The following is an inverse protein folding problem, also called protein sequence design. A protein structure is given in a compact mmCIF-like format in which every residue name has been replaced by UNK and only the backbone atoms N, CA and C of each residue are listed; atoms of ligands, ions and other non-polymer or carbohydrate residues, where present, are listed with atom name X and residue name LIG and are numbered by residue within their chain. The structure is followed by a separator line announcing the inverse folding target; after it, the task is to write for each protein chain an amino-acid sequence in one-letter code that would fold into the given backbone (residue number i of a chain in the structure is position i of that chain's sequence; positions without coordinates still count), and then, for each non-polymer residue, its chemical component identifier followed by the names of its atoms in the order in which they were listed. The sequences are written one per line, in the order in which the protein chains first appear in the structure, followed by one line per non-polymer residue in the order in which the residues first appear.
data_IF_310297033515
#
_entry.id   IF_310297033515
#
_cell.length_a   1.000
_cell.length_b   1.000
_cell.length_c   1.000
_cell.angle_alpha   90.00
_cell.angle_beta   90.00
_cell.angle_gamma   90.00
#
_symmetry.space_group_name_H-M   'P 1'
#
loop_
_entity.id
_entity.type
_entity.pdbx_description
1 polymer ?
#
# COMPACT_ATOMS: atom_id res chain seq x y z
N UNK A 1 -1.36 6.47 20.78
CA UNK A 1 -0.92 7.67 19.89
C UNK A 1 0.59 7.93 19.05
N UNK A 2 0.86 7.44 18.02
CA UNK A 2 1.93 8.16 17.28
C UNK A 2 1.13 8.71 16.17
N UNK A 3 1.83 10.55 16.41
CA UNK A 3 1.69 11.42 15.12
C UNK A 3 2.64 10.31 14.15
N UNK A 4 2.54 10.84 13.21
CA UNK A 4 4.00 10.23 12.17
C UNK A 4 3.98 11.51 11.07
N UNK A 5 5.03 12.52 11.82
CA UNK A 5 5.72 13.40 10.84
C UNK A 5 6.69 12.94 9.92
N UNK A 6 6.07 13.47 8.48
CA UNK A 6 7.44 13.29 7.17
C UNK A 6 8.19 14.79 7.50
N UNK A 7 9.68 14.49 7.18
CA UNK A 7 10.08 13.69 6.45
C UNK A 7 11.67 13.68 7.07
N UNK A 8 12.08 13.11 8.06
CA UNK A 8 13.41 12.94 8.99
C UNK A 8 14.01 11.78 9.15
N UNK A 9 13.78 10.47 8.42
CA UNK A 9 14.15 9.51 8.73
C UNK A 9 14.93 9.22 7.52
N UNK A 10 15.68 9.46 6.99
CA UNK A 10 17.10 8.81 6.08
C UNK A 10 17.77 8.42 7.36
N UNK A 11 17.33 7.20 8.10
CA UNK A 11 17.94 6.36 9.20
C UNK A 11 18.33 5.21 7.92
N UNK A 12 20.10 5.39 8.02
CA UNK A 12 21.28 4.13 7.45
C UNK A 12 20.30 3.57 6.63
N UNK A 13 20.43 3.47 5.00
CA UNK A 13 20.53 2.17 4.30
C UNK A 13 20.84 0.65 5.12
N UNK A 14 19.99 -0.45 5.17
CA UNK A 14 20.67 -1.38 6.26
C UNK A 14 22.15 -1.85 5.51
N UNK A 15 23.56 -1.74 6.42
CA UNK A 15 24.25 -2.05 5.93
C UNK A 15 24.85 -3.07 6.03
N UNK A 16 24.18 -4.16 4.47
CA UNK A 16 24.17 -5.41 5.21
C UNK A 16 23.11 -6.37 3.80
N UNK A 17 23.01 -5.53 2.71
CA UNK A 17 22.29 -6.50 1.67
C UNK A 17 22.91 -7.38 1.32
N UNK A 18 22.13 -8.55 2.09
CA UNK A 18 22.39 -10.21 1.64
C UNK A 18 21.99 -10.07 0.07
N UNK A 19 22.71 -10.71 -0.97
CA UNK A 19 22.32 -11.24 -2.04
C UNK A 19 20.88 -10.99 -2.72
N UNK A 20 20.43 -11.82 -1.45
CA UNK A 20 18.44 -11.56 -1.26
C UNK A 20 18.01 -10.22 -1.53
N UNK A 21 18.23 -9.40 -0.72
CA UNK A 21 18.03 -8.31 -0.62
C UNK A 21 18.40 -7.31 -1.92
N UNK A 22 19.26 -7.63 -2.51
CA UNK A 22 19.49 -7.01 -4.07
C UNK A 22 18.44 -7.70 -4.80
N UNK A 23 18.14 -8.57 -4.84
CA UNK A 23 17.28 -9.23 -5.90
C UNK A 23 15.61 -8.87 -5.59
N UNK A 24 15.46 -8.97 -3.90
CA UNK A 24 13.72 -8.05 -3.60
C UNK A 24 13.83 -6.89 -4.20
N UNK A 25 15.21 -5.90 -4.07
CA UNK A 25 14.77 -4.61 -4.43
C UNK A 25 15.22 -4.33 -6.09
N UNK A 26 15.46 -5.43 -6.33
CA UNK A 26 16.07 -5.45 -7.99
C UNK A 26 14.45 -5.77 -8.49
N UNK A 27 13.98 -7.05 -8.19
CA UNK A 27 12.41 -7.32 -8.58
C UNK A 27 11.14 -5.79 -8.28
N UNK A 28 11.46 -5.16 -7.08
CA UNK A 28 10.38 -3.95 -6.50
C UNK A 28 10.53 -2.66 -7.41
N UNK A 29 11.88 -2.47 -7.83
CA UNK A 29 12.00 -1.26 -8.41
C UNK A 29 11.17 -1.54 -9.88
N UNK A 30 11.85 -2.95 -10.95
CA UNK A 30 11.33 -3.04 -11.99
C UNK A 30 9.76 -3.12 -11.81
N UNK A 31 8.90 -3.55 -10.94
CA UNK A 31 7.75 -3.73 -10.68
C UNK A 31 6.93 -2.31 -10.73
N UNK A 32 6.92 -1.49 -9.04
CA UNK A 32 6.18 -0.86 -8.97
C UNK A 32 6.78 0.64 -9.57
N UNK A 33 8.32 0.90 -9.55
CA UNK A 33 8.51 2.06 -10.82
C UNK A 33 8.65 2.16 -12.02
N UNK A 34 8.71 0.83 -12.92
CA UNK A 34 8.91 0.58 -14.16
C UNK A 34 7.68 -0.20 -14.64
N UNK A 35 6.23 -0.48 -13.45
CA UNK A 35 5.46 -0.93 -14.08
C UNK A 35 5.41 -2.18 -15.26
N UNK A 36 6.63 -3.28 -14.69
CA UNK A 36 6.83 -4.53 -15.57
C UNK A 36 5.81 -5.33 -15.06
N UNK A 37 5.12 -6.40 -15.74
CA UNK A 37 4.54 -7.52 -15.14
C UNK A 37 5.77 -8.48 -14.70
N UNK A 38 4.86 -9.44 -13.83
CA UNK A 38 6.06 -10.05 -12.98
C UNK A 38 6.64 -11.23 -13.98
N UNK A 39 5.47 -11.68 -14.89
CA UNK A 39 6.24 -12.37 -16.16
C UNK A 39 7.22 -11.85 -16.97
N UNK A 40 7.80 -10.49 -17.52
CA UNK A 40 8.14 -10.00 -17.94
C UNK A 40 9.72 -9.41 -16.84
N UNK A 41 9.35 -9.71 -15.28
CA UNK A 41 10.27 -9.46 -14.41
C UNK A 41 11.57 -10.67 -14.49
N UNK A 42 10.60 -11.69 -14.51
CA UNK A 42 11.23 -13.26 -14.27
C UNK A 42 11.93 -13.25 -15.30
N UNK A 43 11.44 -13.09 -16.79
CA UNK A 43 11.93 -13.32 -17.85
C UNK A 43 13.84 -12.49 -17.77
N UNK A 44 13.30 -11.16 -17.54
CA UNK A 44 14.46 -10.02 -17.29
C UNK A 44 15.45 -10.65 -16.32
N UNK A 45 14.90 -11.20 -15.34
CA UNK A 45 16.16 -11.93 -14.05
C UNK A 45 16.63 -12.83 -13.73
N UNK A 46 15.70 -13.77 -15.18
CA UNK A 46 16.16 -15.88 -15.29
C UNK A 46 15.95 -16.28 -14.05
N UNK A 47 14.45 -16.00 -14.14
CA UNK A 47 14.05 -16.41 -12.68
C UNK A 47 12.82 -16.65 -12.53
N UNK A 48 11.59 -17.77 -12.01
CA UNK A 48 10.20 -18.07 -12.05
C UNK A 48 9.53 -17.01 -11.51
N UNK A 49 8.41 -17.16 -12.51
CA UNK A 49 7.35 -16.10 -12.20
C UNK A 49 7.14 -16.49 -10.67
N UNK A 50 6.93 -17.67 -10.03
CA UNK A 50 6.39 -17.62 -8.70
C UNK A 50 7.90 -17.33 -7.87
N UNK A 51 9.16 -17.52 -8.20
CA UNK A 51 10.05 -16.63 -7.19
C UNK A 51 10.09 -15.03 -7.85
N UNK A 52 9.45 -14.44 -8.26
CA UNK A 52 9.63 -13.20 -8.62
C UNK A 52 8.56 -12.39 -7.74
N UNK A 53 7.33 -13.53 -7.58
CA UNK A 53 6.33 -13.52 -6.64
C UNK A 53 6.77 -13.40 -5.35
N UNK A 54 7.42 -13.87 -4.86
CA UNK A 54 7.87 -14.76 -3.57
C UNK A 54 9.05 -13.48 -3.18
N UNK A 55 9.38 -13.21 -4.06
CA UNK A 55 10.69 -12.29 -3.85
C UNK A 55 10.11 -10.45 -3.07
N UNK A 56 8.76 -10.16 -4.22
CA UNK A 56 7.54 -9.09 -3.88
C UNK A 56 7.44 -9.05 -2.68
N UNK A 57 6.58 -9.75 -1.95
CA UNK A 57 6.06 -10.30 -0.89
C UNK A 57 7.04 -10.03 0.15
N UNK A 58 8.28 -10.91 -0.31
CA UNK A 58 9.10 -10.97 1.40
C UNK A 58 9.78 -9.92 1.05
N UNK A 59 10.05 -8.63 0.02
CA UNK A 59 10.39 -7.12 -0.06
C UNK A 59 9.31 -6.52 0.96
N UNK A 60 8.27 -6.66 0.98
CA UNK A 60 7.11 -6.07 1.80
C UNK A 60 7.15 -6.42 3.40
N UNK A 61 7.36 -7.44 3.36
CA UNK A 61 7.57 -8.34 4.87
C UNK A 61 8.56 -7.74 5.87
N UNK A 62 9.46 -7.70 4.27
CA UNK A 62 11.18 -7.23 5.57
C UNK A 62 11.35 -5.77 5.45
N UNK A 63 10.31 -4.86 5.29
CA UNK A 63 10.19 -3.40 4.78
C UNK A 63 11.31 -2.77 3.89
N UNK A 64 11.60 -3.74 3.09
CA UNK A 64 12.55 -3.23 1.73
C UNK A 64 12.02 -2.25 0.76
N UNK A 65 10.40 -2.74 0.81
CA UNK A 65 9.76 -1.49 0.07
C UNK A 65 8.17 -1.35 0.92
N UNK A 66 8.31 -0.07 1.39
CA UNK A 66 7.04 0.47 1.81
C UNK A 66 6.20 1.27 0.46
N UNK A 67 4.60 0.99 0.82
CA UNK A 67 4.18 1.52 -0.47
C UNK A 67 3.46 3.03 0.24
N UNK A 68 3.52 3.97 0.37
CA UNK A 68 2.57 4.78 0.59
C UNK A 68 1.53 5.92 -0.09
N UNK A 69 0.30 5.66 0.46
CA UNK A 69 -0.40 5.91 -0.18
C UNK A 69 -0.91 7.46 0.22
N UNK A 70 -0.58 8.50 -0.30
CA UNK A 70 -1.03 10.14 -0.10
C UNK A 70 -2.46 10.36 -1.06
N UNK A 71 -2.89 11.23 -0.13
CA UNK A 71 -4.68 12.11 -0.50
C UNK A 71 -5.34 12.03 0.40
N UNK A 72 -7.03 12.66 0.03
CA UNK A 72 -8.00 12.82 0.65
C UNK A 72 -9.02 11.70 0.82
N UNK A 73 -8.31 10.57 0.25
CA UNK A 73 -8.62 9.10 0.23
C UNK A 73 -8.35 8.06 1.34
N UNK A 74 -6.55 8.28 1.40
CA UNK A 74 -5.47 7.54 1.75
C UNK A 74 -5.97 7.37 3.70
N UNK A 75 -6.27 8.58 4.04
CA UNK A 75 -7.08 8.58 5.81
C UNK A 75 -7.84 7.64 5.92
N UNK A 76 -9.31 8.23 4.94
CA UNK A 76 -10.28 7.34 5.08
C UNK A 76 -10.45 5.73 4.66
N UNK A 77 -9.51 5.29 3.90
CA UNK A 77 -9.29 3.98 3.51
C UNK A 77 -8.51 3.33 4.57
N UNK A 78 -7.39 3.88 5.50
CA UNK A 78 -7.08 3.52 6.96
C UNK A 78 -8.23 3.57 8.00
N UNK A 79 -8.85 4.59 8.06
CA UNK A 79 -9.84 4.57 8.75
C UNK A 79 -10.65 3.14 8.82
N UNK A 80 -11.15 3.07 7.67
CA UNK A 80 -12.22 1.84 6.79
C UNK A 80 -11.44 0.36 7.43
N UNK A 81 -9.88 0.14 7.23
CA UNK A 81 -9.29 -0.87 7.70
C UNK A 81 -9.22 -1.12 8.92
N UNK A 82 -9.33 -0.37 9.74
CA UNK A 82 -8.95 -0.37 11.15
C UNK A 82 -10.44 -0.28 11.27
N UNK A 83 -11.54 -0.12 11.11
CA UNK A 83 -12.44 -0.17 11.54
C UNK A 83 -13.32 -1.60 11.42
N UNK A 84 -13.04 -2.14 10.21
CA UNK A 84 -13.39 -3.56 9.62
C UNK A 84 -12.53 -4.40 10.57
N UNK A 85 -11.20 -4.27 10.93
CA UNK A 85 -10.47 -4.89 12.00
C UNK A 85 -10.73 -5.53 13.23
N UNK A 86 -11.44 -3.69 13.93
CA UNK A 86 -11.93 -3.78 15.00
C UNK A 86 -13.05 -4.40 15.76
N UNK A 87 -13.77 -4.29 14.70
CA UNK A 87 -15.24 -4.83 15.40
C UNK A 87 -15.65 -5.52 14.22
N UNK A 88 -14.75 -6.61 13.46
CA UNK A 88 -15.21 -7.70 12.86
C UNK A 88 -16.11 -7.48 11.43
N UNK A 89 -16.07 -6.42 10.84
CA UNK A 89 -16.83 -6.16 10.13
C UNK A 89 -16.34 -6.52 8.52
N UNK A 90 -17.68 -7.35 7.51
CA UNK A 90 -17.07 -7.49 6.41
C UNK A 90 -16.81 -6.25 5.06
N UNK A 91 -17.39 -5.49 5.80
CA UNK A 91 -17.34 -3.96 4.94
C UNK A 91 -17.51 -2.69 6.26
N UNK A 92 -16.68 -1.93 6.04
CA UNK A 92 -16.71 -0.23 6.76
C UNK A 92 -16.10 0.68 5.41
N UNK A 93 -17.46 1.98 5.84
CA UNK A 93 -16.89 2.59 4.51
C UNK A 93 -17.18 4.09 5.56
N UNK A 94 -16.00 5.01 5.14
CA UNK A 94 -16.35 6.56 5.55
C UNK A 94 -15.95 7.65 4.75
N UNK A 95 -17.25 8.44 4.83
CA UNK A 95 -17.22 9.42 4.32
C UNK A 95 -16.54 10.67 4.87
N UNK A 96 -16.51 11.91 4.32
CA UNK A 96 -16.28 12.85 4.64
C UNK A 96 -18.08 13.72 5.37
N UNK A 97 -18.01 14.28 6.61
CA UNK A 97 -18.92 14.48 7.53
C UNK A 97 -20.04 16.17 6.83
N UNK A 98 -18.62 16.79 6.13
CA UNK A 98 -18.90 17.90 5.27
C UNK A 98 -20.00 17.94 4.24
N UNK A 99 -21.28 18.24 4.63
CA UNK A 99 -21.95 18.30 3.56
C UNK A 99 -21.91 19.73 3.07
N UNK A 100 -20.83 19.92 2.21
CA UNK A 100 -20.95 21.22 1.26
C UNK A 100 -22.30 21.65 0.70
N UNK A 101 -22.80 22.69 1.36
CA UNK A 101 -24.47 23.60 0.85
C UNK A 101 -24.84 22.74 -0.73
N UNK A 102 -25.43 21.92 -0.36
CA UNK A 102 -26.07 20.87 -1.46
C UNK A 102 -26.39 19.95 -1.39
N UNK A 103 -25.69 18.98 -0.59
CA UNK A 103 -25.82 17.50 -0.60
C UNK A 103 -26.17 16.91 1.19
N UNK A 104 -27.66 16.33 0.83
CA UNK A 104 -27.96 15.76 2.35
C UNK A 104 -26.95 14.38 2.81
N UNK A 105 -26.78 14.22 4.26
CA UNK A 105 -26.17 13.35 4.84
C UNK A 105 -26.11 12.17 4.01
N UNK A 106 -28.26 11.44 3.87
CA UNK A 106 -28.31 10.60 3.19
C UNK A 106 -28.09 10.48 1.56
N UNK A 107 -27.80 11.54 0.96
CA UNK A 107 -27.35 11.32 -0.33
C UNK A 107 -26.36 10.82 -0.44
N UNK A 108 -25.54 11.12 0.67
CA UNK A 108 -23.84 10.98 0.68
C UNK A 108 -23.76 10.04 1.40
N UNK A 109 -24.18 9.09 1.84
CA UNK A 109 -24.54 7.73 2.94
C UNK A 109 -25.03 6.76 1.25
N UNK A 110 -25.96 7.28 0.59
CA UNK A 110 -26.56 6.09 -0.13
C UNK A 110 -25.73 6.05 -1.34
N UNK A 111 -24.67 6.71 -1.17
CA UNK A 111 -23.86 6.99 -2.84
C UNK A 111 -22.44 6.10 -2.18
N UNK A 112 -22.15 5.98 -0.70
CA UNK A 112 -21.18 5.16 -0.42
C UNK A 112 -22.03 3.45 -0.36
N UNK A 113 -23.27 3.24 0.04
CA UNK A 113 -23.69 2.11 0.12
C UNK A 113 -24.10 1.12 -0.75
N UNK A 114 -23.95 1.71 -1.98
CA UNK A 114 -24.37 1.34 -3.29
C UNK A 114 -23.12 0.58 -4.22
N UNK A 115 -21.86 1.32 -3.68
CA UNK A 115 -20.68 0.81 -4.07
C UNK A 115 -19.72 -0.24 -3.00
#
# INVERSE_FOLDING_TARGET
MRVIDGPAHLTAAPTGADAGDEARARASHLYFVLGLTQQAIADRMGLSRVKVQRLLAEARERGIVRIEIVGVSAHRLALEARLADRYRLDVARVTASESGAGASLSEVIGRYAAA
#
